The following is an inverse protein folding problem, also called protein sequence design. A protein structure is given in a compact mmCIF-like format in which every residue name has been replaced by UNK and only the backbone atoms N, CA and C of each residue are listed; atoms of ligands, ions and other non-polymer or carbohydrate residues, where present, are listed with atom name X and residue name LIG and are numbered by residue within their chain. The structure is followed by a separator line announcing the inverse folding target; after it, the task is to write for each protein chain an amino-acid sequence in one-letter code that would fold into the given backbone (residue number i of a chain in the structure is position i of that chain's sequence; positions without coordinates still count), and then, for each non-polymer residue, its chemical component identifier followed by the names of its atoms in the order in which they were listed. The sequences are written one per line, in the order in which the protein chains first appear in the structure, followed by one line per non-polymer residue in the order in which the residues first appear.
data_IF_655842471927
#
_entry.id   IF_655842471927
#
_cell.length_a   1.000
_cell.length_b   1.000
_cell.length_c   1.000
_cell.angle_alpha   90.00
_cell.angle_beta   90.00
_cell.angle_gamma   90.00
#
_symmetry.space_group_name_H-M   'P 1'
#
loop_
_entity.id
_entity.type
_entity.pdbx_description
1 polymer ?
#
# COMPACT_ATOMS: atom_id res chain seq x y z
N UNK A 1 21.14 -12.18 17.51
CA UNK A 1 20.99 -12.33 15.80
C UNK A 1 19.31 -13.04 15.39
N UNK A 2 18.14 -12.26 16.24
CA UNK A 2 17.27 -13.01 16.45
C UNK A 2 16.87 -13.43 14.26
N UNK A 3 16.57 -14.75 14.45
CA UNK A 3 16.33 -15.38 12.81
C UNK A 3 14.29 -14.82 12.46
N UNK A 4 15.07 -14.08 11.15
CA UNK A 4 13.26 -13.33 10.93
C UNK A 4 13.51 -13.96 10.07
N UNK A 5 12.64 -14.77 9.83
CA UNK A 5 12.03 -15.32 8.27
C UNK A 5 12.07 -14.70 7.22
N UNK A 6 13.08 -15.37 5.98
CA UNK A 6 13.24 -14.41 4.89
C UNK A 6 11.83 -14.28 4.27
N UNK A 7 12.05 -13.22 3.85
CA UNK A 7 11.38 -12.24 2.90
C UNK A 7 10.49 -13.07 2.03
N UNK A 8 9.15 -13.14 1.69
CA UNK A 8 8.48 -14.08 0.49
C UNK A 8 8.45 -12.80 -0.64
N UNK A 9 8.85 -12.98 -1.77
CA UNK A 9 8.51 -12.06 -3.01
C UNK A 9 7.29 -12.73 -3.70
N UNK A 10 6.41 -12.02 -3.53
CA UNK A 10 5.19 -12.61 -4.49
C UNK A 10 5.30 -11.67 -6.25
N UNK A 11 5.45 -12.11 -7.14
CA UNK A 11 5.62 -10.99 -8.71
C UNK A 11 4.12 -11.02 -8.93
N UNK A 12 3.74 -9.42 -9.37
CA UNK A 12 3.02 -9.39 -10.07
C UNK A 12 3.11 -8.88 -11.78
N UNK A 13 2.81 -9.85 -12.28
CA UNK A 13 3.32 -10.16 -13.75
C UNK A 13 4.54 -9.54 -14.05
N UNK A 14 5.19 -9.29 -14.29
CA UNK A 14 6.29 -8.99 -15.16
C UNK A 14 6.74 -7.56 -14.45
N UNK A 15 5.86 -6.94 -13.87
CA UNK A 15 6.16 -5.43 -14.11
C UNK A 15 6.74 -5.37 -12.16
N UNK A 16 6.00 -5.48 -11.20
CA UNK A 16 6.91 -5.36 -10.11
C UNK A 16 6.98 -6.34 -8.91
N UNK A 17 7.49 -6.18 -8.17
CA UNK A 17 7.39 -7.54 -7.14
C UNK A 17 7.07 -6.71 -5.88
N UNK A 18 5.79 -7.45 -4.71
CA UNK A 18 5.14 -7.35 -3.25
C UNK A 18 6.64 -8.18 -2.01
N UNK A 19 6.83 -7.64 -1.70
CA UNK A 19 8.28 -8.07 -0.75
C UNK A 19 7.40 -8.20 0.57
N UNK A 20 7.26 -9.50 1.06
CA UNK A 20 6.37 -9.44 2.61
C UNK A 20 7.09 -9.87 3.87
N UNK A 21 7.68 -9.22 4.23
CA UNK A 21 8.59 -9.90 5.47
C UNK A 21 8.35 -8.87 7.19
N UNK A 22 9.31 -9.25 7.87
CA UNK A 22 8.96 -8.32 9.38
C UNK A 22 10.53 -8.06 9.35
N UNK A 23 10.52 -6.78 9.99
CA UNK A 23 11.92 -5.94 10.00
C UNK A 23 12.48 -5.88 8.65
N UNK A 24 11.47 -5.56 7.61
CA UNK A 24 12.45 -5.28 6.41
C UNK A 24 12.50 -4.09 6.06
N UNK A 25 11.69 -2.43 6.36
CA UNK A 25 11.75 -1.32 6.15
C UNK A 25 13.05 -0.54 5.48
N UNK A 26 14.25 -1.11 6.24
CA UNK A 26 15.28 -0.81 5.53
C UNK A 26 15.77 -1.32 4.02
N UNK A 27 14.59 -2.79 3.39
CA UNK A 27 15.04 -3.13 2.44
C UNK A 27 13.70 -2.40 1.39
N UNK A 28 13.54 -1.05 2.00
CA UNK A 28 12.59 -0.43 0.76
C UNK A 28 13.83 0.36 -0.57
N UNK A 29 15.32 1.14 -0.58
CA UNK A 29 16.13 1.14 -1.64
C UNK A 29 16.63 0.03 -2.80
N UNK A 30 16.15 -1.15 -2.01
CA UNK A 30 15.97 -2.24 -3.11
C UNK A 30 15.37 -2.56 -4.25
N UNK A 31 14.21 -1.85 -3.82
CA UNK A 31 13.08 -1.49 -4.88
C UNK A 31 13.29 -0.32 -5.89
N UNK A 32 13.96 0.22 -5.20
CA UNK A 32 14.02 1.31 -6.14
C UNK A 32 14.90 1.34 -7.74
N UNK A 33 15.66 0.03 -7.47
CA UNK A 33 16.60 0.07 -8.70
C UNK A 33 17.57 1.05 -9.22
N UNK A 34 18.59 0.66 -10.29
CA UNK A 34 19.82 1.31 -10.02
C UNK A 34 19.49 3.12 -10.61
N UNK A 35 20.27 4.01 -10.56
CA UNK A 35 20.03 5.37 -11.44
C UNK A 35 19.48 6.45 -10.48
N UNK A 36 18.63 6.15 -9.58
CA UNK A 36 17.58 7.19 -8.72
C UNK A 36 18.92 7.80 -7.82
N UNK A 37 18.85 9.23 -7.84
CA UNK A 37 20.04 9.82 -7.15
C UNK A 37 18.90 10.24 -5.74
N UNK A 38 17.60 11.04 -5.90
CA UNK A 38 16.76 11.90 -5.16
C UNK A 38 15.83 11.08 -4.90
N UNK A 39 15.26 11.04 -3.28
CA UNK A 39 13.98 10.15 -3.56
C UNK A 39 12.67 11.46 -2.16
N UNK A 40 11.77 11.52 -2.56
CA UNK A 40 10.47 12.01 -1.79
C UNK A 40 9.97 10.80 -1.07
N UNK A 41 9.83 11.09 0.05
CA UNK A 41 9.42 10.10 0.69
C UNK A 41 7.97 10.86 1.49
N UNK A 42 6.78 10.45 1.08
CA UNK A 42 5.69 10.88 1.60
C UNK A 42 4.88 10.02 2.54
N UNK A 43 4.58 10.91 3.55
CA UNK A 43 4.17 10.35 4.66
C UNK A 43 3.11 10.89 5.95
N UNK A 44 2.26 10.60 6.50
CA UNK A 44 1.42 11.35 7.54
C UNK A 44 2.52 11.76 8.79
N UNK A 45 1.36 12.69 9.61
CA UNK A 45 2.47 13.00 10.93
C UNK A 45 2.38 11.73 12.12
N UNK A 46 1.11 10.88 11.91
CA UNK A 46 0.91 9.98 12.76
C UNK A 46 2.17 8.56 12.64
N UNK A 47 2.95 8.73 11.51
CA UNK A 47 4.12 7.69 11.81
C UNK A 47 5.61 7.99 11.51
N UNK A 48 6.23 9.03 12.39
CA UNK A 48 7.33 9.49 12.42
C UNK A 48 8.58 8.26 12.64
N UNK A 49 8.05 7.23 13.50
CA UNK A 49 9.14 6.33 13.98
C UNK A 49 9.34 4.89 12.72
N UNK A 50 8.21 5.08 11.61
CA UNK A 50 8.45 4.29 11.03
C UNK A 50 9.05 4.84 9.84
N UNK A 51 8.63 5.85 9.21
CA UNK A 51 9.05 7.04 8.48
C UNK A 51 10.53 7.37 8.49
N UNK A 52 11.24 7.40 9.74
CA UNK A 52 12.64 7.68 10.18
C UNK A 52 13.51 5.59 9.52
N UNK A 53 13.12 4.88 9.92
CA UNK A 53 13.67 4.03 9.64
C UNK A 53 13.55 3.77 8.03
N UNK A 54 12.47 4.12 7.23
CA UNK A 54 12.88 4.22 6.09
C UNK A 54 12.98 5.02 5.49
N UNK A 55 13.64 6.84 6.19
CA UNK A 55 14.52 7.08 5.31
C UNK A 55 15.69 6.79 5.49
N UNK A 56 16.46 6.58 6.89
CA UNK A 56 17.53 6.38 7.19
C UNK A 56 18.00 4.69 6.35
N UNK A 57 17.06 3.43 5.61
CA UNK A 57 17.66 2.79 4.58
C UNK A 57 17.53 3.17 3.66
N UNK A 58 17.45 4.38 2.97
CA UNK A 58 17.80 5.12 1.44
C UNK A 58 18.92 5.65 1.89
N UNK A 59 19.04 6.60 2.91
CA UNK A 59 20.33 7.22 2.88
C UNK A 59 21.79 6.18 3.24
N UNK A 60 21.23 5.15 3.70
CA UNK A 60 22.89 4.18 3.85
C UNK A 60 22.89 3.53 2.57
N UNK A 61 22.12 3.98 1.74
CA UNK A 61 22.49 3.66 0.09
C UNK A 61 22.77 4.74 -0.62
N UNK A 62 23.39 5.93 0.10
CA UNK A 62 23.93 7.23 -0.74
C UNK A 62 22.40 7.77 -1.40
N UNK A 63 21.40 7.95 -1.33
CA UNK A 63 20.43 8.53 -1.70
C UNK A 63 19.94 9.60 -1.22
N UNK A 64 19.77 10.85 -2.05
CA UNK A 64 19.08 12.11 -1.29
C UNK A 64 18.05 12.43 -1.19
N UNK A 65 17.81 12.24 0.14
CA UNK A 65 15.95 11.59 0.80
C UNK A 65 15.63 13.59 1.05
N UNK A 66 14.59 13.60 0.64
CA UNK A 66 13.40 14.87 0.43
C UNK A 66 12.31 14.37 1.49
N UNK A 67 11.75 14.79 2.53
CA UNK A 67 10.97 14.76 3.23
C UNK A 67 9.24 15.29 3.03
N UNK A 68 8.65 14.84 2.70
CA UNK A 68 7.36 15.49 2.97
C UNK A 68 6.13 15.44 3.41
N UNK A 69 5.31 15.91 4.27
CA UNK A 69 4.52 15.69 5.86
C UNK A 69 3.32 15.70 4.84
N UNK A 70 2.22 15.01 4.57
CA UNK A 70 0.49 15.07 4.37
C UNK A 70 -0.31 15.01 5.54
N UNK A 71 -1.40 15.81 5.24
CA UNK A 71 -2.63 15.15 6.10
C UNK A 71 -2.93 14.04 6.33
N UNK A 72 -3.35 13.68 7.43
CA UNK A 72 -3.92 12.28 7.47
C UNK A 72 -5.14 11.70 7.46
N UNK A 73 -5.26 10.71 6.50
CA UNK A 73 -6.19 9.58 6.11
C UNK A 73 -6.65 10.50 4.61
N UNK A 74 -8.06 10.95 4.63
CA UNK A 74 -8.72 11.24 3.62
C UNK A 74 -8.76 12.70 3.20
N UNK A 75 -8.00 13.59 4.03
CA UNK A 75 -7.67 14.90 3.87
C UNK A 75 -6.23 15.27 3.26
N UNK A 76 -5.90 14.20 3.09
CA UNK A 76 -4.09 14.34 1.90
C UNK A 76 -4.95 13.77 0.77
N UNK A 77 -6.02 13.38 0.29
CA UNK A 77 -6.11 13.17 -0.73
C UNK A 77 -6.78 14.62 -1.92
N UNK A 78 -5.95 15.59 -1.86
CA UNK A 78 -6.86 16.54 -2.11
C UNK A 78 -5.91 17.02 -3.76
N UNK A 79 -6.43 17.94 -4.76
CA UNK A 79 -5.56 18.54 -5.22
C UNK A 79 -4.60 19.99 -4.99
N UNK A 80 -5.06 20.15 -4.20
CA UNK A 80 -3.84 20.87 -3.00
C UNK A 80 -2.92 20.30 -2.77
N UNK A 81 -3.29 19.39 -1.75
CA UNK A 81 -1.59 18.34 -1.44
C UNK A 81 -0.74 18.20 -2.38
N UNK A 82 -1.51 17.64 -3.29
CA UNK A 82 -0.86 17.27 -4.52
C UNK A 82 -0.05 18.49 -6.13
N UNK A 83 -0.66 19.24 -5.86
CA UNK A 83 0.31 20.81 -6.02
C UNK A 83 1.01 20.83 -5.52
N UNK A 84 0.83 20.87 -4.00
CA UNK A 84 2.31 21.47 -3.11
C UNK A 84 3.42 20.54 -2.90
N UNK A 85 2.91 18.83 -3.47
CA UNK A 85 4.26 17.99 -3.34
C UNK A 85 4.83 18.20 -4.73
N UNK A 86 4.26 18.55 -5.46
CA UNK A 86 4.79 18.57 -7.30
C UNK A 86 5.83 20.27 -6.74
N UNK A 87 5.00 21.27 -6.12
CA UNK A 87 6.34 22.09 -5.91
C UNK A 87 7.76 21.99 -5.10
N UNK A 88 7.53 20.64 -3.99
CA UNK A 88 8.26 20.42 -3.78
C UNK A 88 9.48 18.91 -4.59
N UNK A 89 8.94 18.76 -5.14
CA UNK A 89 9.64 17.98 -6.35
C UNK A 89 10.64 19.03 -7.68
N UNK A 90 9.94 20.18 -7.57
CA UNK A 90 10.37 21.03 -8.71
C UNK A 90 11.71 21.93 -8.01
N UNK A 91 11.34 22.46 -7.02
CA UNK A 91 11.91 23.16 -5.52
C UNK A 91 13.65 22.44 -5.53
N UNK A 92 13.36 20.77 -5.00
CA UNK A 92 14.68 19.96 -5.25
C UNK A 92 14.99 19.33 -6.42
N UNK A 93 14.68 19.78 -7.43
CA UNK A 93 15.65 19.50 -9.07
C UNK A 93 15.32 18.04 -9.24
N UNK A 94 14.26 17.51 -8.92
CA UNK A 94 13.58 16.13 -9.10
C UNK A 94 13.65 16.00 -10.35
N UNK A 95 14.43 14.69 -10.88
CA UNK A 95 14.46 14.46 -12.58
C UNK A 95 13.51 12.94 -12.84
N UNK A 96 13.67 13.05 -14.26
CA UNK A 96 12.74 11.17 -14.94
C UNK A 96 13.48 10.47 -13.89
N UNK A 97 14.94 10.07 -13.39
CA UNK A 97 15.25 8.74 -12.58
C UNK A 97 15.31 8.98 -11.73
N UNK A 98 14.28 10.14 -10.75
CA UNK A 98 14.60 10.08 -9.36
C UNK A 98 13.31 9.22 -9.12
N UNK A 99 12.89 9.23 -7.46
CA UNK A 99 11.80 8.57 -6.96
C UNK A 99 10.81 9.14 -5.93
N UNK A 100 9.78 8.52 -5.94
CA UNK A 100 8.56 8.67 -4.91
C UNK A 100 8.12 7.64 -3.81
N UNK A 101 8.79 7.81 -2.27
CA UNK A 101 8.22 6.86 -1.26
C UNK A 101 7.17 6.83 -0.74
N UNK A 102 5.79 6.21 -0.99
CA UNK A 102 4.65 5.93 -0.05
C UNK A 102 4.81 5.44 1.08
N UNK A 103 4.78 6.49 2.44
CA UNK A 103 4.68 5.36 3.87
C UNK A 103 3.62 5.92 4.27
N UNK A 104 2.48 4.85 4.45
CA UNK A 104 1.14 5.43 5.10
C UNK A 104 -0.33 4.26 4.82
N UNK A 105 -1.05 4.05 4.84
CA UNK A 105 -2.16 3.94 4.75
C UNK A 105 -2.55 3.77 2.90
N UNK A 106 -3.71 3.26 2.99
CA UNK A 106 -4.43 3.07 1.00
C UNK A 106 -3.64 4.99 0.41
N UNK A 107 -4.24 5.39 1.54
CA UNK A 107 -4.62 7.14 1.00
C UNK A 107 -3.36 7.71 0.78
N UNK A 108 -2.14 7.69 1.79
CA UNK A 108 -1.43 8.12 1.49
C UNK A 108 -0.25 7.33 0.41
N UNK A 109 -0.95 5.95 -0.23
CA UNK A 109 -0.19 5.22 -1.12
C UNK A 109 -0.90 5.35 -2.52
N UNK A 110 -2.06 6.02 -2.72
CA UNK A 110 -3.10 6.81 -3.77
C UNK A 110 -1.91 7.90 -4.00
N UNK A 111 -2.19 8.59 -2.92
CA UNK A 111 -1.42 10.20 -3.18
C UNK A 111 -0.20 9.83 -3.77
N UNK A 112 0.66 9.09 -2.99
CA UNK A 112 1.91 9.29 -3.60
C UNK A 112 1.98 8.82 -4.79
N UNK A 113 1.64 7.48 -5.28
CA UNK A 113 1.15 7.16 -6.65
C UNK A 113 1.40 7.52 -7.84
N UNK A 114 -0.16 8.95 -6.93
CA UNK A 114 -0.42 9.80 -7.99
C UNK A 114 0.73 11.18 -8.48
N UNK A 115 0.92 11.47 -7.53
CA UNK A 115 2.28 12.03 -7.52
C UNK A 115 3.54 12.08 -8.38
N UNK A 116 3.89 10.65 -8.59
CA UNK A 116 4.47 9.55 -9.41
C UNK A 116 4.26 9.64 -10.59
N UNK A 117 3.00 9.26 -10.77
CA UNK A 117 2.58 9.15 -12.31
C UNK A 117 2.23 10.14 -12.95
N UNK A 118 1.86 11.17 -12.25
CA UNK A 118 1.91 12.72 -12.79
C UNK A 118 3.01 13.74 -12.51
N UNK A 119 4.38 13.59 -12.15
CA UNK A 119 5.04 14.42 -12.18
C UNK A 119 6.06 13.98 -13.29
N UNK A 120 6.40 14.48 -13.96
CA UNK A 120 7.25 15.17 -15.36
C UNK A 120 6.66 13.48 -16.37
N UNK A 121 5.44 13.13 -16.13
CA UNK A 121 4.82 12.31 -17.10
C UNK A 121 5.00 11.16 -16.64
N UNK A 122 5.38 10.70 -15.41
CA UNK A 122 5.75 9.37 -15.14
C UNK A 122 7.19 9.51 -14.27
N UNK A 123 7.27 9.34 -12.64
CA UNK A 123 8.69 8.67 -12.27
C UNK A 123 8.25 7.23 -11.14
N UNK A 124 9.60 6.96 -10.63
CA UNK A 124 9.34 5.99 -10.01
C UNK A 124 8.85 5.71 -8.46
N UNK A 125 7.99 5.19 -8.24
CA UNK A 125 7.59 5.14 -6.79
C UNK A 125 7.34 3.43 -6.17
N UNK A 126 7.83 3.52 -5.16
CA UNK A 126 7.82 2.25 -4.11
C UNK A 126 6.57 2.56 -3.24
N UNK A 127 5.81 1.51 -2.83
CA UNK A 127 4.90 1.62 -1.65
C UNK A 127 5.22 0.75 -0.16
N UNK A 128 5.61 1.70 0.54
CA UNK A 128 4.91 1.16 1.98
C UNK A 128 3.68 0.73 2.78
N UNK A 129 3.17 0.31 2.33
CA UNK A 129 1.76 0.27 2.86
C UNK A 129 1.74 -0.48 4.75
N UNK A 130 1.20 0.61 5.58
CA UNK A 130 1.37 0.75 7.09
C UNK A 130 -0.11 -0.39 7.32
N UNK A 131 -1.24 -0.28 6.82
CA UNK A 131 -2.85 -0.77 7.25
C UNK A 131 -2.44 -2.36 6.34
N UNK A 132 -3.13 -3.28 7.71
CA UNK A 132 -3.28 -4.21 6.53
C UNK A 132 -4.12 -4.35 5.05
N UNK A 133 -5.20 -3.10 5.05
CA UNK A 133 -6.26 -2.59 3.89
C UNK A 133 -4.65 -2.08 2.95
N UNK A 134 -4.00 -1.67 3.14
CA UNK A 134 -2.99 -0.92 2.14
C UNK A 134 -1.95 -2.36 1.73
N UNK A 135 -1.78 -2.99 3.02
CA UNK A 135 -0.89 -4.32 2.00
C UNK A 135 -1.64 -5.45 1.39
N UNK A 136 -2.88 -5.95 1.14
CA UNK A 136 -3.30 -6.60 0.72
C UNK A 136 -4.10 -6.17 -0.50
N UNK A 137 -4.89 -4.82 -0.06
CA UNK A 137 -5.19 -4.17 -1.15
C UNK A 137 -4.59 -2.69 -2.12
N UNK A 138 -4.78 -2.35 -1.41
CA UNK A 138 -4.86 -0.41 -1.94
C UNK A 138 -2.75 -0.59 -3.02
N UNK A 139 -2.36 -0.72 -2.29
CA UNK A 139 -1.00 -0.59 -2.44
C UNK A 139 -0.58 -1.08 -3.92
N UNK A 140 -1.30 -2.27 -3.82
CA UNK A 140 -1.20 -3.65 -4.93
C UNK A 140 -2.10 -3.25 -6.10
N UNK A 141 -1.66 -3.09 -7.40
CA UNK A 141 -2.36 -3.15 -8.65
C UNK A 141 -2.76 -1.76 -9.31
N UNK A 142 -1.44 -0.45 -8.98
CA UNK A 142 -0.89 0.79 -9.84
C UNK A 142 -2.63 1.43 -9.87
N UNK A 143 -3.41 1.31 -9.23
CA UNK A 143 -4.24 2.24 -8.92
C UNK A 143 -3.83 3.85 -8.05
N UNK A 144 -4.02 4.96 -8.59
CA UNK A 144 -3.51 6.34 -7.60
C UNK A 144 -4.54 6.50 -7.77
N UNK A 145 -4.59 7.99 -7.19
CA UNK A 145 -5.53 9.12 -7.40
C UNK A 145 -5.81 9.55 -6.29
N UNK A 146 -6.58 11.01 -6.79
CA UNK A 146 -6.71 12.13 -5.67
C UNK A 146 -8.76 12.04 -5.43
N UNK A 147 -9.23 12.65 -4.36
CA UNK A 147 -10.86 13.19 -4.61
C UNK A 147 -10.60 14.47 -4.96
N UNK A 148 -12.10 14.51 -5.73
CA UNK A 148 -12.90 15.92 -5.94
C UNK A 148 -14.07 16.18 -4.98
N UNK A 149 -14.79 16.85 -5.60
CA UNK A 149 -15.77 17.82 -4.46
C UNK A 149 -16.85 16.86 -5.13
N UNK A 150 -16.43 16.13 -6.19
CA UNK A 150 -17.91 15.55 -7.29
C UNK A 150 -17.59 13.84 -6.43
N UNK A 151 -16.35 13.76 -5.82
CA UNK A 151 -16.49 12.34 -5.12
C UNK A 151 -14.82 11.75 -5.20
N UNK A 152 -15.00 10.91 -4.18
CA UNK A 152 -13.63 10.11 -4.33
C UNK A 152 -12.96 9.58 -5.45
N UNK A 153 -11.65 8.97 -5.05
CA UNK A 153 -10.79 8.03 -6.89
C UNK A 153 -11.39 8.73 -8.07
N UNK A 154 -12.18 9.81 -8.63
CA UNK A 154 -13.05 10.27 -9.59
C UNK A 154 -11.84 10.30 -10.38
N UNK A 155 -10.55 11.02 -10.22
CA UNK A 155 -9.12 11.48 -10.72
C UNK A 155 -7.90 11.24 -10.17
N UNK A 156 -7.63 10.03 -11.36
CA UNK A 156 -6.40 9.60 -11.06
C UNK A 156 -5.92 8.80 -12.00
N UNK A 157 -4.72 7.57 -12.00
CA UNK A 157 -4.01 6.91 -13.01
C UNK A 157 -3.70 5.62 -12.74
N UNK A 158 -3.65 5.12 -13.44
CA UNK A 158 -2.69 3.34 -13.55
C UNK A 158 -1.37 3.42 -13.95
N UNK A 159 -0.60 3.42 -12.51
CA UNK A 159 0.82 3.36 -12.72
C UNK A 159 1.50 2.10 -11.92
N UNK A 160 2.07 1.28 -12.20
CA UNK A 160 2.27 0.39 -10.83
C UNK A 160 3.34 0.85 -10.88
N UNK A 161 3.73 0.68 -9.29
CA UNK A 161 5.11 0.75 -8.70
C UNK A 161 6.05 0.05 -8.96
N UNK A 162 7.65 0.42 -8.50
CA UNK A 162 8.45 -0.41 -8.91
C UNK A 162 8.74 -1.33 -7.44
N UNK A 163 7.80 -1.36 -6.52
CA UNK A 163 7.71 -2.61 -5.84
C UNK A 163 6.88 -1.80 -4.35
N UNK A 164 6.61 -3.17 -3.76
CA UNK A 164 5.46 -2.37 -2.57
C UNK A 164 6.39 -3.52 -1.54
N UNK A 165 6.69 -3.19 -0.31
CA UNK A 165 7.14 -3.36 0.94
C UNK A 165 6.46 -3.54 1.85
N UNK A 166 6.23 -4.66 1.88
CA UNK A 166 4.80 -4.82 3.74
C UNK A 166 6.07 -5.77 4.28
N UNK A 167 6.09 -4.34 5.43
CA UNK A 167 6.67 -5.27 6.76
C UNK A 167 5.31 -5.39 7.94
N UNK A 168 5.35 -6.62 7.89
CA UNK A 168 4.34 -6.92 9.21
C UNK A 168 4.50 -6.83 10.42
N UNK A 169 5.44 -6.05 11.01
CA UNK A 169 5.71 -5.60 11.93
C UNK A 169 4.81 -4.47 12.57
N UNK A 170 4.84 -3.48 11.37
CA UNK A 170 4.21 -2.00 11.35
C UNK A 170 2.76 -2.44 12.41
N UNK A 171 2.33 -3.28 11.51
CA UNK A 171 0.67 -4.02 12.19
C UNK A 171 0.32 -4.18 13.70
N UNK A 172 1.58 -3.93 14.54
CA UNK A 172 1.60 -4.52 15.83
C UNK A 172 0.96 -3.08 16.57
N UNK A 173 1.08 -1.97 15.88
CA UNK A 173 0.58 -0.23 16.06
C UNK A 173 -0.42 -0.03 15.36
N UNK A 174 -1.35 -0.94 14.16
CA UNK A 174 -2.48 -0.83 13.80
C UNK A 174 -3.67 -0.58 14.74
N UNK A 175 -4.57 0.26 14.97
CA UNK A 175 -5.83 -0.43 16.16
C UNK A 175 -6.47 -1.37 15.33
N UNK A 176 -6.92 -1.89 16.30
CA UNK A 176 -7.57 -2.70 15.88
C UNK A 176 -8.82 -2.96 15.01
N UNK A 177 -9.72 -1.86 14.58
CA UNK A 177 -10.66 -1.78 14.03
C UNK A 177 -9.76 -1.23 12.59
N UNK A 178 -9.27 -0.80 12.38
CA UNK A 178 -8.53 -0.82 11.09
C UNK A 178 -7.83 -2.54 10.50
N UNK A 179 -7.05 -2.94 11.62
CA UNK A 179 -6.98 -4.60 11.33
C UNK A 179 -8.17 -5.52 10.51
N UNK A 180 -9.42 -5.00 11.55
CA UNK A 180 -10.72 -5.97 10.91
C UNK A 180 -11.13 -5.26 9.65
N UNK A 181 -10.60 -3.98 9.61
CA UNK A 181 -11.62 -3.81 8.34
C UNK A 181 -10.56 -4.36 7.13
N UNK A 182 -9.68 -4.72 7.28
CA UNK A 182 -8.48 -5.04 6.26
C UNK A 182 -8.51 -6.22 6.09
N UNK A 183 -8.82 -7.32 7.46
CA UNK A 183 -9.25 -8.55 7.11
C UNK A 183 -10.52 -8.93 6.34
N UNK A 184 -11.72 -8.10 6.23
CA UNK A 184 -12.48 -7.74 5.12
C UNK A 184 -12.36 -8.31 3.98
N UNK A 185 -10.56 -7.56 3.09
CA UNK A 185 -10.48 -7.48 1.84
C UNK A 185 -9.31 -8.91 1.84
N UNK A 186 -9.44 -9.16 2.94
CA UNK A 186 -8.39 -10.42 2.86
C UNK A 186 -9.51 -11.98 2.78
N UNK A 187 -10.66 -11.85 3.83
CA UNK A 187 -11.54 -12.80 3.33
C UNK A 187 -12.75 -12.70 2.06
N UNK A 188 -12.71 -11.51 1.64
CA UNK A 188 -13.08 -11.36 0.14
C UNK A 188 -12.13 -12.10 -1.27
N UNK A 189 -10.93 -11.94 -0.55
CA UNK A 189 -10.40 -13.12 -1.58
C UNK A 189 -10.24 -14.37 -1.03
N UNK A 190 -10.46 -15.33 -0.19
CA UNK A 190 -10.97 -16.06 0.43
C UNK A 190 -12.32 -16.93 -0.61
N UNK A 191 -13.57 -16.03 -0.44
CA UNK A 191 -14.46 -16.44 -1.32
C UNK A 191 -14.56 -16.47 -2.81
N UNK A 192 -13.65 -15.44 -3.49
CA UNK A 192 -13.51 -15.49 -4.88
C UNK A 192 -12.75 -16.17 -5.76
N UNK A 193 -11.44 -16.42 -4.48
CA UNK A 193 -10.48 -17.62 -5.19
C UNK A 193 -9.37 -17.88 -4.94
N UNK A 194 -9.00 -17.96 -3.03
CA UNK A 194 -8.46 -18.90 -2.38
C UNK A 194 -9.27 -19.14 -1.19
N UNK A 195 -10.14 -20.45 -0.67
CA UNK A 195 -10.74 -20.89 0.23
C UNK A 195 -10.26 -21.26 1.10
N UNK A 196 -8.58 -21.69 1.23
CA UNK A 196 -7.72 -21.72 2.16
C UNK A 196 -7.69 -20.53 3.42
N UNK A 197 -7.89 -19.04 2.66
CA UNK A 197 -8.24 -18.29 3.64
C UNK A 197 -9.01 -18.10 4.95
N UNK A 198 -10.37 -18.76 4.11
CA UNK A 198 -11.34 -18.82 4.88
C UNK A 198 -11.14 -20.00 5.76
N UNK A 199 -10.42 -21.14 5.95
CA UNK A 199 -9.93 -22.08 6.66
C UNK A 199 -9.57 -21.88 7.57
N UNK A 200 -8.09 -20.59 7.08
CA UNK A 200 -7.29 -20.54 7.92
C UNK A 200 -7.86 -19.00 9.39
N UNK A 201 -8.54 -18.65 8.80
CA UNK A 201 -9.34 -17.48 9.83
C UNK A 201 -10.43 -18.08 10.43
N UNK A 202 -11.42 -18.98 10.28
CA UNK A 202 -12.29 -19.86 10.89
C UNK A 202 -11.41 -20.27 11.91
N UNK A 203 -10.32 -21.02 11.28
CA UNK A 203 -9.61 -21.85 12.69
C UNK A 203 -8.95 -20.39 13.86
N UNK A 204 -8.57 -19.82 13.05
CA UNK A 204 -8.01 -18.63 14.34
C UNK A 204 -8.86 -18.18 14.77
N UNK A 205 -10.40 -18.16 14.95
CA UNK A 205 -11.60 -17.72 15.55
C UNK A 205 -11.79 -18.35 16.08
N UNK A 206 -11.90 -19.96 16.06
CA UNK A 206 -12.32 -20.92 16.68
C UNK A 206 -11.44 -21.53 18.13
N UNK A 207 -9.87 -20.77 17.65
CA UNK A 207 -9.32 -20.89 18.67
C UNK A 207 -9.19 -19.61 19.58
N UNK A 208 -9.11 -18.58 19.04
CA UNK A 208 -9.19 -17.18 19.91
C UNK A 208 -9.87 -15.93 19.12
N UNK A 209 -11.34 -15.82 18.97
CA UNK A 209 -11.41 -14.49 18.35
C UNK A 209 -10.74 -12.68 18.39
N UNK A 210 -10.51 -13.32 19.73
CA UNK A 210 -9.55 -11.71 20.01
C UNK A 210 -8.51 -11.83 19.13
N UNK A 211 -7.61 -12.94 19.28
CA UNK A 211 -6.30 -12.84 18.89
C UNK A 211 -6.50 -12.56 17.62
N UNK A 212 -7.66 -13.45 16.69
CA UNK A 212 -7.59 -13.58 15.26
C UNK A 212 -7.71 -12.37 14.38
N UNK A 213 -8.72 -11.35 15.00
CA UNK A 213 -8.20 -9.65 15.13
C UNK A 213 -7.29 -8.78 15.44
N UNK A 214 -6.18 -9.62 15.12
CA UNK A 214 -5.07 -8.75 16.43
C UNK A 214 -3.59 -8.94 15.43
N UNK A 215 -2.95 -8.04 15.43
CA UNK A 215 -1.57 -8.79 15.05
C UNK A 215 -0.88 -10.07 15.47
N UNK A 216 -0.98 -10.35 16.73
CA UNK A 216 -0.89 -11.72 17.12
C UNK A 216 -1.56 -12.97 16.55
N UNK A 217 -2.40 -12.48 15.56
CA UNK A 217 -2.65 -14.07 15.14
C UNK A 217 -1.54 -14.45 14.25
N UNK A 218 -1.57 -15.96 14.53
CA UNK A 218 -0.39 -16.63 14.21
C UNK A 218 -0.26 -16.79 12.77
N UNK A 219 -1.70 -16.61 12.05
CA UNK A 219 -1.83 -16.79 10.45
C UNK A 219 -1.64 -15.25 9.93
N UNK A 220 -1.24 -14.33 10.59
CA UNK A 220 -1.22 -13.46 9.61
C UNK A 220 -0.62 -13.00 8.51
N UNK A 221 0.77 -13.45 8.73
CA UNK A 221 1.37 -13.47 7.34
C UNK A 221 1.06 -14.14 5.87
N UNK A 222 0.82 -15.80 6.47
CA UNK A 222 -0.09 -16.36 5.77
C UNK A 222 -1.32 -15.69 5.20
N UNK A 223 -2.02 -15.16 6.13
CA UNK A 223 -3.36 -14.62 5.09
C UNK A 223 -2.64 -13.05 4.09
N UNK A 224 -2.13 -12.80 4.70
CA UNK A 224 -1.48 -11.13 3.84
C UNK A 224 -1.10 -11.85 2.25
N UNK A 225 0.08 -13.04 2.38
CA UNK A 225 0.93 -13.40 1.73
C UNK A 225 0.29 -14.18 0.26
N UNK A 226 -1.24 -14.94 1.17
CA UNK A 226 -2.45 -15.52 0.07
C UNK A 226 -3.23 -14.45 -0.68
N UNK A 227 -3.96 -13.17 0.08
CA UNK A 227 -4.64 -12.10 -0.34
C UNK A 227 -3.93 -11.43 -1.79
N UNK A 228 -2.18 -11.56 -1.11
CA UNK A 228 -1.65 -10.39 -2.06
C UNK A 228 -1.29 -11.75 -3.25
N UNK A 229 -0.93 -12.52 -3.32
CA UNK A 229 -1.01 -13.81 -4.29
C UNK A 229 -2.01 -13.77 -5.38
N UNK A 230 -3.40 -13.59 -4.95
CA UNK A 230 -5.12 -13.68 -5.32
C UNK A 230 -4.99 -12.26 -6.32
N UNK A 231 -4.75 -11.60 -5.22
CA UNK A 231 -4.82 -9.75 -6.45
C UNK A 231 -3.94 -9.88 -7.45
N UNK A 232 -2.54 -10.50 -6.88
CA UNK A 232 -1.64 -9.99 -8.13
C UNK A 232 -2.01 -11.06 -9.48
N UNK A 233 -2.17 -12.06 -9.04
CA UNK A 233 -2.98 -12.82 -10.37
C UNK A 233 -3.72 -12.00 -11.19
N UNK A 234 -4.86 -11.17 -10.37
CA UNK A 234 -6.12 -10.95 -11.43
C UNK A 234 -5.34 -9.63 -11.59
N UNK A 235 -4.58 -9.06 -10.63
CA UNK A 235 -4.24 -7.80 -11.71
C UNK A 235 -3.02 -7.49 -12.81
N UNK A 236 -2.14 -9.10 -12.65
CA UNK A 236 -1.16 -9.29 -13.61
C UNK A 236 -2.31 -9.71 -14.98
N UNK A 237 -3.27 -10.64 -15.10
CA UNK A 237 -4.07 -10.99 -16.10
C UNK A 237 -5.14 -9.47 -16.64
N UNK A 238 -5.44 -8.37 -15.77
CA UNK A 238 -6.23 -7.23 -16.24
C UNK A 238 -5.58 -6.40 -15.24
N UNK A 239 -4.91 -5.66 -16.08
CA UNK A 239 -4.00 -4.42 -14.91
C UNK A 239 -5.19 -3.09 -15.39
N UNK A 240 -5.97 -2.79 -16.42
CA UNK A 240 -7.06 -1.77 -16.52
C UNK A 240 -7.85 -2.14 -16.51
N UNK A 241 -8.59 -3.01 -15.55
CA UNK A 241 -9.60 -3.38 -15.09
C UNK A 241 -10.79 -3.21 -16.39
N UNK A 242 -10.59 -4.01 -17.46
CA UNK A 242 -11.08 -4.25 -19.06
C UNK A 242 -12.58 -5.44 -18.72
N UNK A 243 -12.28 -6.59 -17.64
CA UNK A 243 -12.94 -7.43 -17.40
C UNK A 243 -12.69 -8.05 -16.43
N UNK A 244 -12.06 -9.52 -16.09
CA UNK A 244 -11.71 -10.13 -15.21
C UNK A 244 -11.39 -9.45 -13.64
N UNK A 245 -11.19 -8.69 -13.54
CA UNK A 245 -10.75 -8.14 -12.51
C UNK A 245 -12.02 -7.13 -11.65
N UNK A 246 -13.11 -6.80 -11.97
CA UNK A 246 -14.37 -6.74 -11.31
C UNK A 246 -14.22 -7.55 -10.45
N UNK A 247 -13.76 -8.79 -10.22
CA UNK A 247 -14.40 -9.81 -9.33
C UNK A 247 -13.70 -9.27 -8.04
N UNK A 248 -12.73 -8.07 -7.50
CA UNK A 248 -12.27 -7.69 -6.94
C UNK A 248 -13.21 -6.51 -6.56
N UNK A 249 -14.37 -6.44 -6.69
CA UNK A 249 -15.18 -5.48 -6.40
C UNK A 249 -16.67 -6.71 -5.56
N UNK A 250 -16.11 -8.01 -5.68
CA UNK A 250 -17.09 -8.47 -4.80
C UNK A 250 -17.24 -8.21 -3.42
N UNK A 251 -18.74 -7.92 -2.93
CA UNK A 251 -19.36 -6.98 -2.29
C UNK A 251 -19.59 -5.27 -1.81
N UNK A 252 -18.75 -5.19 -2.86
CA UNK A 252 -18.74 -3.94 -3.04
C UNK A 252 -19.57 -2.57 -3.17
N UNK A 253 -20.46 -3.00 -4.05
CA UNK A 253 -21.99 -2.95 -4.88
C UNK A 253 -22.93 -2.20 -3.21
N UNK A 254 -22.67 -2.95 -2.68
CA UNK A 254 -23.22 -2.69 -1.28
C UNK A 254 -22.82 -2.06 -0.44
N UNK A 255 -21.10 -2.31 -0.10
CA UNK A 255 -20.32 -1.44 0.96
C UNK A 255 -20.60 -0.02 0.57
N UNK A 256 -20.00 -0.03 -0.97
CA UNK A 256 -20.08 1.39 -1.28
C UNK A 256 -21.42 2.64 -0.80
N UNK A 257 -22.90 1.67 -0.92
CA UNK A 257 -23.96 2.31 -0.46
C UNK A 257 -23.91 2.54 0.56
N UNK A 258 -23.42 1.67 1.51
CA UNK A 258 -23.32 2.25 3.54
C UNK A 258 -22.82 3.15 3.20
N UNK A 259 -21.15 3.46 2.99
CA UNK A 259 -20.24 4.29 3.23
C UNK A 259 -20.74 5.34 2.75
N UNK A 260 -21.28 5.53 1.55
CA UNK A 260 -21.95 6.78 0.89
C UNK A 260 -23.21 7.10 2.13
N UNK A 261 -23.79 6.73 2.55
CA UNK A 261 -24.84 7.35 3.11
C UNK A 261 -24.69 7.67 4.71
N UNK A 262 -23.84 6.78 5.43
CA UNK A 262 -23.15 7.09 6.57
C UNK A 262 -22.21 8.33 6.03
N UNK A 263 -21.84 9.14 5.29
CA UNK A 263 -20.72 9.88 4.57
C UNK A 263 -19.54 9.64 5.64
N UNK A 264 -18.90 8.01 4.99
CA UNK A 264 -17.48 7.72 5.26
C UNK A 264 -17.24 8.04 6.94
N UNK A 265 -17.81 7.80 7.97
CA UNK A 265 -18.14 8.35 9.57
C UNK A 265 -18.19 7.19 10.09
#
# INVERSE_FOLDING_TARGET
MSGHATPTSIAVGSDYDVVIGSGVLDRVADLLGGGVERVLVVHPPTLPGLTSRVIAGLEARGLTVHVAEVPDAEAAKTAAVLSDLWGQLGRAGFTRSDAVVGVGGGTVTDLAGFVAASWLRGVRVVQVPTTLLGMVDAAVGGKTGINTAEGKNLVGAFHPPAGVLCDVDVLQTLPEADLVAGLAEVVKCGFIADPAILELVESAVADDPARARSAANPHLRELIERAVRVKAEVVAADLKESSLREILNYGHTFGHAIEQVEQFT
#
